data_IF_045313553613
#
_entry.id   IF_045313553613
#
_cell.length_a   1.000
_cell.length_b   1.000
_cell.length_c   1.000
_cell.angle_alpha   90.00
_cell.angle_beta   90.00
_cell.angle_gamma   90.00
#
_symmetry.space_group_name_H-M   'P 1'
#
loop_
_entity.id
_entity.type
_entity.pdbx_description
1 polymer ?
#
# COMPACT_ATOMS: atom_id res chain seq x y z
N UNK A 1 12.31 -27.23 54.53
CA UNK A 1 12.25 -25.78 54.69
C UNK A 1 12.89 -25.57 53.47
N UNK A 2 11.91 -25.20 52.37
CA UNK A 2 11.83 -24.43 50.95
C UNK A 2 12.54 -23.64 50.93
N UNK A 3 13.83 -23.43 50.61
CA UNK A 3 14.31 -21.52 50.13
C UNK A 3 13.65 -21.18 49.04
N UNK A 4 13.26 -20.12 48.93
CA UNK A 4 12.78 -19.50 47.74
C UNK A 4 14.03 -18.77 47.64
N UNK A 5 14.28 -19.15 46.00
CA UNK A 5 15.40 -18.42 45.51
C UNK A 5 14.30 -17.24 45.00
N UNK A 6 15.30 -16.11 45.27
CA UNK A 6 14.52 -14.79 44.83
C UNK A 6 15.83 -14.00 43.27
N UNK A 7 15.43 -13.50 42.51
CA UNK A 7 16.12 -12.73 41.73
C UNK A 7 17.39 -11.94 42.31
N UNK A 8 18.24 -12.11 41.91
CA UNK A 8 19.52 -10.62 42.30
C UNK A 8 19.51 -9.78 41.08
N UNK A 9 19.70 -8.44 41.72
CA UNK A 9 19.37 -7.01 41.04
C UNK A 9 20.45 -7.35 40.01
N UNK A 10 21.56 -7.96 39.60
CA UNK A 10 22.33 -8.05 38.99
C UNK A 10 21.61 -8.51 37.68
N UNK A 11 20.98 -9.82 38.02
CA UNK A 11 20.15 -10.80 36.39
C UNK A 11 18.84 -9.49 35.85
N UNK A 12 18.43 -8.80 36.63
CA UNK A 12 17.33 -8.19 36.22
C UNK A 12 17.91 -6.99 35.28
N UNK A 13 19.25 -6.22 36.10
CA UNK A 13 20.13 -5.33 35.14
C UNK A 13 20.66 -5.56 33.48
N UNK A 14 21.07 -7.07 33.88
CA UNK A 14 21.33 -7.63 32.68
C UNK A 14 20.44 -7.88 31.32
N UNK A 15 19.23 -8.29 32.12
CA UNK A 15 17.63 -8.48 31.28
C UNK A 15 17.27 -7.23 30.50
N UNK A 16 17.25 -6.48 31.28
CA UNK A 16 16.82 -5.04 30.57
C UNK A 16 18.02 -4.50 29.66
N UNK A 17 19.13 -4.83 29.71
CA UNK A 17 20.38 -3.59 29.06
C UNK A 17 20.12 -4.72 27.60
N UNK A 18 20.18 -5.81 27.56
CA UNK A 18 20.07 -7.15 26.58
C UNK A 18 18.66 -6.19 25.45
N UNK A 19 17.27 -6.23 26.41
CA UNK A 19 16.44 -5.99 25.91
C UNK A 19 16.55 -4.60 25.23
N UNK A 20 16.72 -3.39 25.92
CA UNK A 20 17.40 -2.31 25.45
C UNK A 20 17.72 -2.46 24.12
N UNK A 21 19.09 -3.02 23.81
CA UNK A 21 19.74 -3.29 22.78
C UNK A 21 18.61 -3.83 21.80
N UNK A 22 18.20 -4.44 22.16
CA UNK A 22 17.45 -5.74 21.17
C UNK A 22 16.44 -4.83 20.45
N UNK A 23 15.53 -4.14 20.95
CA UNK A 23 14.80 -3.28 20.82
C UNK A 23 15.06 -1.47 20.05
N UNK A 24 16.10 -1.30 20.34
CA UNK A 24 16.87 -0.04 19.48
C UNK A 24 16.96 -0.70 17.71
N UNK A 25 16.86 -1.98 17.80
CA UNK A 25 17.43 -2.20 16.51
C UNK A 25 16.90 -2.91 15.79
N UNK A 26 15.13 -3.85 16.32
CA UNK A 26 14.41 -3.90 16.04
C UNK A 26 13.42 -2.54 15.36
N UNK A 27 13.40 -1.44 15.96
CA UNK A 27 12.47 -0.51 15.81
C UNK A 27 12.62 -0.02 14.60
N UNK A 28 14.18 0.03 13.68
CA UNK A 28 15.00 1.21 12.76
C UNK A 28 14.51 0.08 11.60
N UNK A 29 14.53 -1.59 12.26
CA UNK A 29 13.68 -2.56 10.77
C UNK A 29 11.90 -2.58 10.72
N UNK A 30 11.75 -2.03 11.78
CA UNK A 30 9.77 -2.59 11.40
C UNK A 30 9.77 -1.26 10.70
N UNK A 31 10.32 0.04 10.52
CA UNK A 31 10.32 1.06 10.00
C UNK A 31 10.23 0.96 8.33
N UNK A 32 11.08 0.47 7.73
CA UNK A 32 11.34 0.18 6.66
C UNK A 32 10.42 -1.17 6.32
N UNK A 33 10.32 -2.41 6.64
CA UNK A 33 9.81 -2.97 6.59
C UNK A 33 8.13 -2.82 6.73
N UNK A 34 7.73 -1.75 7.50
CA UNK A 34 5.95 -1.48 7.28
C UNK A 34 5.84 -0.47 5.99
N UNK A 35 7.22 0.27 5.52
CA UNK A 35 7.02 1.06 4.13
C UNK A 35 6.81 0.34 3.04
N UNK A 36 7.56 -0.65 3.09
CA UNK A 36 7.77 -2.01 1.46
C UNK A 36 6.40 -2.82 1.46
N UNK A 37 5.74 -2.75 2.80
CA UNK A 37 4.18 -3.45 3.03
C UNK A 37 3.31 -2.53 2.44
N UNK A 38 3.33 -1.30 2.65
CA UNK A 38 2.48 -0.65 2.13
C UNK A 38 2.95 -0.43 0.65
N UNK A 39 4.46 -0.15 -0.06
CA UNK A 39 4.24 -0.08 -1.13
C UNK A 39 4.04 -1.18 -2.06
N UNK A 40 3.99 -2.37 -1.70
CA UNK A 40 3.47 -3.85 -2.13
C UNK A 40 2.07 -3.54 -2.09
N UNK A 41 0.95 -2.85 -1.32
CA UNK A 41 -0.49 -2.80 -0.99
C UNK A 41 -0.53 -1.34 -2.36
N UNK A 42 -0.19 -1.24 -2.82
CA UNK A 42 -0.30 0.29 -3.74
C UNK A 42 -0.16 -0.63 -5.00
N UNK A 43 0.51 -1.03 -4.50
CA UNK A 43 1.22 -1.44 -6.17
C UNK A 43 0.25 -2.54 -6.66
N UNK A 44 -0.63 -3.75 -5.27
CA UNK A 44 -1.35 -4.77 -5.66
C UNK A 44 -2.73 -3.92 -6.16
N UNK A 45 -3.08 -2.47 -5.03
CA UNK A 45 -4.28 -1.77 -5.59
C UNK A 45 -4.49 -1.30 -6.80
N UNK A 46 -3.31 -1.10 -7.72
CA UNK A 46 -3.56 -0.34 -8.58
C UNK A 46 -3.30 -1.52 -9.10
N UNK A 47 -3.02 -2.39 -9.38
CA UNK A 47 -3.32 -3.89 -10.25
C UNK A 47 -4.65 -4.22 -10.31
N UNK A 48 -4.97 -4.47 -8.96
CA UNK A 48 -6.64 -4.54 -8.97
C UNK A 48 -7.31 -3.43 -9.80
N UNK A 49 -6.99 -2.34 -10.19
CA UNK A 49 -8.04 -1.07 -10.49
C UNK A 49 -7.15 -1.20 -11.98
N UNK A 50 -6.24 -1.19 -12.57
CA UNK A 50 -6.17 -2.08 -13.94
C UNK A 50 -7.07 -3.09 -14.48
N UNK A 51 -6.88 -4.83 -13.79
CA UNK A 51 -7.82 -5.52 -13.66
C UNK A 51 -9.19 -5.34 -13.56
N UNK A 52 -9.68 -4.13 -13.23
CA UNK A 52 -11.12 -4.05 -13.28
C UNK A 52 -11.57 -3.31 -14.73
N UNK A 53 -10.98 -2.65 -14.99
CA UNK A 53 -10.76 -1.81 -16.13
C UNK A 53 -10.47 -2.49 -17.77
N UNK A 54 -9.51 -3.42 -17.68
CA UNK A 54 -9.46 -4.22 -18.20
C UNK A 54 -10.67 -5.04 -18.67
N UNK A 55 -11.37 -5.47 -17.62
CA UNK A 55 -12.81 -6.35 -17.33
C UNK A 55 -13.64 -5.50 -18.44
N UNK A 56 -13.83 -4.34 -17.55
CA UNK A 56 -14.70 -3.68 -18.33
C UNK A 56 -14.70 -2.85 -20.17
N UNK A 57 -13.35 -2.87 -20.52
CA UNK A 57 -13.07 -3.08 -22.18
C UNK A 57 -13.63 -4.10 -22.39
N UNK A 58 -13.21 -5.70 -21.83
CA UNK A 58 -13.32 -6.52 -22.61
C UNK A 58 -14.76 -6.18 -22.59
N UNK A 59 -16.46 -6.09 -21.67
CA UNK A 59 -17.58 -6.19 -22.00
C UNK A 59 -18.14 -5.16 -22.49
N UNK A 60 -17.41 -3.52 -22.67
CA UNK A 60 -17.75 -2.57 -23.28
C UNK A 60 -17.12 -2.30 -24.90
N UNK A 61 -17.10 -3.29 -25.65
CA UNK A 61 -16.94 -3.03 -27.42
C UNK A 61 -15.42 -2.66 -27.39
N UNK A 62 -14.45 -3.30 -26.30
CA UNK A 62 -13.31 -2.37 -26.46
C UNK A 62 -13.01 -1.11 -26.22
N UNK A 63 -14.41 -0.38 -25.45
CA UNK A 63 -13.91 0.98 -24.67
C UNK A 63 -13.36 0.56 -23.30
N UNK A 64 -12.45 1.52 -22.63
CA UNK A 64 -12.55 2.09 -21.27
C UNK A 64 -13.74 3.18 -21.28
N UNK A 65 -13.65 3.34 -19.85
CA UNK A 65 -14.89 4.73 -19.40
C UNK A 65 -14.49 5.99 -19.71
N UNK A 66 -15.38 6.74 -19.92
CA UNK A 66 -15.37 7.92 -20.73
C UNK A 66 -14.57 9.42 -20.18
N UNK A 67 -15.22 9.30 -18.46
CA UNK A 67 -14.55 10.48 -17.98
C UNK A 67 -14.12 9.62 -16.69
N UNK A 68 -13.07 10.28 -15.90
CA UNK A 68 -12.50 10.19 -14.96
C UNK A 68 -13.48 9.52 -13.59
N UNK A 69 -14.82 10.52 -13.36
CA UNK A 69 -15.59 9.99 -12.33
C UNK A 69 -15.73 8.65 -12.47
N UNK A 70 -16.48 8.08 -13.71
CA UNK A 70 -16.26 6.72 -14.12
C UNK A 70 -15.21 5.67 -14.34
N UNK A 71 -14.18 6.27 -14.32
CA UNK A 71 -12.68 5.45 -13.95
C UNK A 71 -12.70 5.10 -12.61
N UNK A 72 -13.21 6.08 -11.39
CA UNK A 72 -13.37 5.89 -10.80
C UNK A 72 -14.30 5.11 -10.04
N UNK A 73 -14.95 4.63 -10.27
CA UNK A 73 -16.10 4.02 -10.43
C UNK A 73 -16.64 3.26 -11.48
N UNK A 74 -15.77 2.23 -11.87
CA UNK A 74 -16.05 1.00 -13.32
C UNK A 74 -17.04 0.06 -12.98
N UNK A 75 -17.79 0.36 -12.00
CA UNK A 75 -18.75 -0.59 -11.68
C UNK A 75 -18.52 -1.35 -10.54
N UNK A 76 -19.75 -1.97 -9.33
CA UNK A 76 -19.47 -2.90 -8.34
C UNK A 76 -19.75 -4.07 -8.96
N UNK A 77 -19.62 -4.24 -10.08
CA UNK A 77 -19.45 -5.78 -10.75
C UNK A 77 -17.80 -5.90 -11.44
N UNK A 78 -17.22 -4.97 -11.66
CA UNK A 78 -15.54 -4.86 -11.67
C UNK A 78 -14.98 -5.26 -10.41
N UNK A 79 -15.06 -4.14 -9.97
CA UNK A 79 -14.51 -3.52 -8.55
C UNK A 79 -15.71 -3.29 -7.08
N UNK A 80 -16.16 -4.62 -6.77
CA UNK A 80 -16.91 -4.67 -5.64
C UNK A 80 -16.97 -3.93 -4.69
N UNK A 81 -15.52 -3.56 -3.96
CA UNK A 81 -15.16 -2.91 -2.62
C UNK A 81 -15.07 -1.24 -3.05
N UNK A 82 -15.18 -1.30 -4.57
CA UNK A 82 -14.91 0.47 -5.08
C UNK A 82 -13.27 0.67 -4.84
N UNK A 83 -12.48 1.25 -5.60
CA UNK A 83 -11.41 2.01 -5.64
C UNK A 83 -10.80 1.85 -3.96
N UNK A 84 -10.07 1.22 -3.79
CA UNK A 84 -9.00 1.12 -2.40
C UNK A 84 -8.40 2.38 -2.15
N UNK A 85 -8.60 2.47 -0.81
CA UNK A 85 -7.53 3.91 -0.33
C UNK A 85 -5.99 3.54 -0.44
N UNK A 86 -5.70 4.77 -0.31
CA UNK A 86 -3.97 4.34 -0.02
C UNK A 86 -3.83 4.25 1.64
N UNK A 87 -2.92 3.36 1.90
CA UNK A 87 -2.60 2.80 3.27
C UNK A 87 -2.27 3.50 4.42
N UNK A 88 -1.54 4.38 3.95
CA UNK A 88 -0.59 6.01 4.61
C UNK A 88 -1.58 7.28 4.40
N UNK A 89 -2.37 7.55 4.12
CA UNK A 89 -3.49 8.86 3.16
C UNK A 89 -4.67 8.86 3.68
N UNK A 90 -5.38 7.16 3.51
CA UNK A 90 -6.53 7.46 3.05
C UNK A 90 -7.21 7.64 2.40
N UNK A 91 -6.36 8.41 1.15
CA UNK A 91 -7.07 8.79 0.03
C UNK A 91 -7.50 8.39 -0.97
N UNK A 92 -8.07 7.99 -2.05
CA UNK A 92 -8.27 7.30 -2.91
C UNK A 92 -7.67 7.34 -4.25
N UNK A 93 -7.53 6.17 -4.74
CA UNK A 93 -6.47 6.78 -5.98
C UNK A 93 -7.51 7.28 -7.38
N UNK A 94 -7.13 8.22 -7.98
CA UNK A 94 -7.87 9.18 -8.40
C UNK A 94 -7.05 8.99 -10.29
N UNK A 95 -7.67 8.82 -11.09
CA UNK A 95 -7.24 8.46 -12.67
C UNK A 95 -6.11 10.29 -13.43
N UNK A 96 -5.15 10.08 -13.70
CA UNK A 96 -4.43 11.37 -13.80
C UNK A 96 -5.24 11.47 -15.73
N UNK A 97 -5.25 10.56 -16.28
CA UNK A 97 -6.49 10.13 -17.39
C UNK A 97 -7.53 9.44 -17.67
N UNK A 98 -8.43 9.88 -18.15
CA UNK A 98 -9.47 8.78 -18.19
C UNK A 98 -9.90 8.95 -18.97
N UNK A 99 -10.19 8.22 -20.34
CA UNK A 99 -11.01 8.30 -21.62
C UNK A 99 -11.46 7.12 -21.88
N UNK A 100 -11.93 6.65 -23.29
CA UNK A 100 -12.19 5.65 -24.25
C UNK A 100 -11.29 4.53 -24.31
N UNK A 101 -10.39 5.71 -25.04
CA UNK A 101 -9.37 4.57 -25.82
C UNK A 101 -8.02 4.67 -24.28
N UNK A 102 -8.26 5.44 -23.36
CA UNK A 102 -7.01 5.21 -22.20
C UNK A 102 -6.98 5.69 -21.11
N UNK A 103 -6.60 5.30 -19.98
CA UNK A 103 -6.45 5.32 -18.86
C UNK A 103 -4.85 5.54 -18.36
N UNK A 104 -4.99 5.93 -16.73
CA UNK A 104 -3.78 5.94 -16.30
C UNK A 104 -3.99 6.09 -14.54
N UNK A 105 -3.56 5.29 -13.71
CA UNK A 105 -3.32 5.27 -12.19
C UNK A 105 -2.22 5.75 -11.83
N UNK A 106 -1.88 6.61 -10.96
CA UNK A 106 -0.69 6.04 -10.14
C UNK A 106 -0.70 6.27 -8.84
N UNK A 107 0.82 5.70 -8.47
CA UNK A 107 0.90 5.88 -6.58
C UNK A 107 2.44 6.46 -6.64
N UNK A 108 2.55 7.35 -5.52
CA UNK A 108 3.88 7.49 -4.78
C UNK A 108 3.77 6.63 -3.57
N UNK A 109 5.58 5.64 -4.11
CA UNK A 109 6.28 4.72 -2.99
C UNK A 109 6.79 5.65 -2.52
N UNK A 110 7.44 4.57 -1.08
CA UNK A 110 8.03 5.06 -0.19
C UNK A 110 9.70 4.80 -0.15
N UNK A 111 9.88 4.30 -1.11
CA UNK A 111 11.47 3.24 -1.34
C UNK A 111 12.20 4.58 -1.15
N UNK A 112 12.59 5.79 -1.84
CA UNK A 112 13.32 6.71 -1.81
C UNK A 112 13.06 7.68 -0.41
N UNK A 113 12.01 7.30 0.43
CA UNK A 113 12.40 8.11 1.48
C UNK A 113 11.40 9.38 1.97
N UNK A 114 11.16 9.91 0.69
CA UNK A 114 10.09 10.84 0.68
C UNK A 114 8.82 10.26 0.65
N UNK A 115 7.85 10.73 0.85
CA UNK A 115 6.49 10.62 0.33
C UNK A 115 5.03 11.65 0.57
N UNK A 116 5.63 12.79 -0.41
CA UNK A 116 4.96 13.85 -0.53
C UNK A 116 3.34 13.69 -1.18
N UNK A 117 2.82 12.89 -1.90
CA UNK A 117 2.30 12.86 -2.29
C UNK A 117 2.23 13.36 -3.69
N UNK A 118 2.93 13.89 -4.86
CA UNK A 118 3.39 14.14 -5.70
C UNK A 118 4.26 13.65 -6.78
N UNK A 119 5.28 12.41 -6.41
CA UNK A 119 5.62 11.81 -6.96
C UNK A 119 4.35 10.60 -7.96
N UNK A 120 4.47 10.11 -9.12
CA UNK A 120 4.05 9.02 -9.73
C UNK A 120 5.10 7.88 -10.38
N UNK A 121 5.95 7.44 -8.96
CA UNK A 121 6.85 6.08 -9.16
C UNK A 121 5.95 4.86 -9.75
N UNK A 122 4.64 4.38 -9.25
CA UNK A 122 4.05 3.21 -9.92
C UNK A 122 2.82 3.69 -10.66
N UNK A 123 2.72 3.47 -12.19
CA UNK A 123 1.83 4.01 -12.82
C UNK A 123 1.25 2.92 -13.38
N UNK A 124 -0.44 2.73 -13.61
CA UNK A 124 -0.93 1.42 -14.58
C UNK A 124 -1.66 1.83 -15.40
N UNK A 125 -1.46 1.06 -16.60
CA UNK A 125 -1.87 2.10 -17.49
C UNK A 125 -2.84 0.91 -18.83
N UNK A 126 -3.62 1.09 -19.79
CA UNK A 126 -3.94 -0.07 -20.72
C UNK A 126 -2.56 -1.12 -20.93
N UNK A 127 -2.97 -2.19 -20.97
CA UNK A 127 -2.30 -3.27 -21.38
C UNK A 127 -2.13 -3.43 -22.89
N UNK A 128 -1.98 -2.51 -23.57
CA UNK A 128 -2.12 -2.44 -25.17
C UNK A 128 -0.32 -2.06 -25.14
#
# INVERSE_FOLDING_TARGET
MKKRSGFTLLELLIVITIIGILTSLAMVSYSSAQRRARDSQRQADLKAIQNALEQYYADHDGNYPSSVDDCNHPGEEYLPAGIPADPKTSVFYSPLTCNKTAYRFCADLEEDGSFDGTEEDFCVTNLQ
#
